data_IF_534841970687
#
_entry.id   IF_534841970687
#
_cell.length_a   1.000
_cell.length_b   1.000
_cell.length_c   1.000
_cell.angle_alpha   90.00
_cell.angle_beta   90.00
_cell.angle_gamma   90.00
#
_symmetry.space_group_name_H-M   'P 1'
#
loop_
_entity.id
_entity.type
_entity.pdbx_description
1 polymer ?
#
# COMPACT_ATOMS: atom_id res chain seq x y z
N UNK A 1 -0.21 8.91 -14.09
CA UNK A 1 0.54 8.49 -13.05
C UNK A 1 -0.26 7.82 -11.75
N UNK A 2 -0.96 8.55 -10.52
CA UNK A 2 -2.10 7.99 -9.64
C UNK A 2 -2.72 6.51 -10.10
N UNK A 3 -3.65 6.73 -11.36
CA UNK A 3 -4.60 5.94 -11.66
C UNK A 3 -3.60 4.26 -12.20
N UNK A 4 -2.42 4.89 -12.78
CA UNK A 4 -1.26 3.67 -12.88
C UNK A 4 -0.84 3.01 -11.95
N UNK A 5 -0.27 3.59 -11.07
CA UNK A 5 -0.03 3.25 -9.73
C UNK A 5 -0.64 2.20 -9.07
N UNK A 6 -2.25 2.75 -8.94
CA UNK A 6 -3.14 1.94 -8.33
C UNK A 6 -3.64 1.09 -9.14
N UNK A 7 -3.15 0.72 -10.41
CA UNK A 7 -3.50 -0.49 -11.76
C UNK A 7 -2.46 -1.81 -11.18
N UNK A 8 -1.25 -1.12 -11.00
CA UNK A 8 -0.19 -1.62 -10.81
C UNK A 8 -0.31 -2.73 -9.29
N UNK A 9 -1.14 -2.01 -8.34
CA UNK A 9 -0.95 -2.08 -7.36
C UNK A 9 -2.17 -2.98 -6.81
N UNK A 10 -3.01 -3.11 -7.38
CA UNK A 10 -3.92 -4.00 -7.39
C UNK A 10 -4.72 -4.87 -8.20
N UNK A 11 -5.29 -4.23 -9.28
CA UNK A 11 -5.85 -4.02 -10.80
C UNK A 11 -6.39 -2.99 -11.34
N UNK A 12 -6.30 -3.94 -12.70
CA UNK A 12 -6.84 -2.48 -13.80
C UNK A 12 -8.32 -1.93 -13.00
N UNK A 13 -9.25 -2.55 -12.55
CA UNK A 13 -10.87 -2.18 -12.52
C UNK A 13 -10.56 -1.20 -11.26
N UNK A 14 -9.57 -1.54 -10.09
CA UNK A 14 -9.36 -0.42 -9.02
C UNK A 14 -8.71 0.69 -9.41
N UNK A 15 -7.69 0.50 -10.82
CA UNK A 15 -7.32 1.84 -11.57
C UNK A 15 -8.54 2.44 -11.76
N UNK A 16 -9.61 2.09 -12.73
CA UNK A 16 -10.41 2.72 -13.54
C UNK A 16 -11.43 3.62 -12.37
N UNK A 17 -11.50 2.46 -11.09
CA UNK A 17 -12.34 3.59 -10.39
C UNK A 17 -11.64 4.58 -9.50
N UNK A 18 -10.30 4.52 -9.31
CA UNK A 18 -9.27 5.83 -8.97
C UNK A 18 -9.46 6.75 -10.02
N UNK A 19 -9.67 6.65 -11.37
CA UNK A 19 -9.31 7.65 -12.03
C UNK A 19 -10.88 8.83 -12.17
N UNK A 20 -12.10 7.66 -11.76
CA UNK A 20 -13.36 8.19 -11.51
C UNK A 20 -13.43 9.20 -10.20
N UNK A 21 -12.76 8.61 -9.19
CA UNK A 21 -12.29 9.60 -8.12
C UNK A 21 -11.65 10.68 -8.02
N UNK A 22 -10.85 10.94 -8.75
CA UNK A 22 -10.04 11.95 -9.20
C UNK A 22 -10.79 13.34 -10.53
N UNK A 23 -11.93 12.50 -11.08
CA UNK A 23 -12.67 13.22 -11.60
C UNK A 23 -13.46 13.79 -10.79
N UNK A 24 -13.95 13.53 -10.37
CA UNK A 24 -14.77 13.48 -8.86
C UNK A 24 -14.79 14.99 -8.10
N UNK A 25 -13.29 14.36 -8.00
CA UNK A 25 -12.57 15.91 -7.11
C UNK A 25 -12.25 17.15 -7.55
N UNK A 26 -11.84 16.70 -9.47
CA UNK A 26 -11.42 17.81 -9.88
C UNK A 26 -11.68 17.18 -11.48
N UNK A 27 -12.87 18.02 -11.66
CA UNK A 27 -13.32 17.70 -13.31
C UNK A 27 -12.40 18.50 -14.32
N UNK A 28 -11.73 17.66 -14.72
CA UNK A 28 -10.75 18.24 -16.13
C UNK A 28 -9.08 19.33 -15.35
N UNK A 29 -9.00 19.06 -14.45
CA UNK A 29 -7.79 19.33 -13.34
C UNK A 29 -7.07 18.40 -12.79
N UNK A 30 -5.78 18.11 -13.11
CA UNK A 30 -4.73 17.65 -12.14
C UNK A 30 -4.96 18.30 -10.93
N UNK A 31 -4.52 17.05 -9.81
CA UNK A 31 -3.56 17.63 -8.41
C UNK A 31 -2.83 18.52 -8.55
N UNK A 32 -2.60 19.55 -7.99
CA UNK A 32 -1.65 20.40 -7.45
C UNK A 32 -0.65 19.76 -6.58
N UNK A 33 0.83 20.18 -6.91
CA UNK A 33 1.69 19.96 -6.23
C UNK A 33 1.58 19.86 -4.61
N UNK A 34 1.01 20.96 -4.39
CA UNK A 34 0.59 21.41 -3.03
C UNK A 34 -0.68 20.33 -2.10
N UNK A 35 -1.18 19.68 -3.05
CA UNK A 35 -2.48 18.76 -2.44
C UNK A 35 -1.78 17.69 -1.89
N UNK A 36 -2.18 18.09 -0.46
CA UNK A 36 -1.62 16.62 0.36
C UNK A 36 -2.61 15.56 0.46
N UNK A 37 -4.12 15.77 0.18
CA UNK A 37 -5.38 14.98 0.20
C UNK A 37 -6.34 15.64 -1.17
N UNK A 38 -7.36 15.08 -1.51
CA UNK A 38 -8.76 15.13 -1.88
C UNK A 38 -9.79 16.35 -1.13
N UNK A 39 -10.52 16.83 -1.92
CA UNK A 39 -11.81 16.48 -1.22
C UNK A 39 -12.21 15.71 -0.96
N UNK A 40 -13.36 15.15 0.21
CA UNK A 40 -14.40 14.21 0.37
C UNK A 40 -14.81 14.16 -0.79
N UNK A 41 -15.26 12.80 -0.98
CA UNK A 41 -15.95 11.87 -1.94
C UNK A 41 -16.62 11.23 -1.35
N UNK A 42 -18.12 11.08 -1.83
CA UNK A 42 -18.99 10.47 -1.09
C UNK A 42 -19.28 8.82 -2.16
N UNK A 43 -19.37 7.94 -1.51
CA UNK A 43 -19.71 6.52 -2.43
C UNK A 43 -20.82 6.64 -3.28
N UNK A 44 -21.72 7.12 -2.97
CA UNK A 44 -23.22 7.86 -3.43
C UNK A 44 -22.44 8.58 -4.40
N UNK A 45 -22.11 9.67 -4.77
CA UNK A 45 -21.75 10.59 -5.48
C UNK A 45 -20.64 9.48 -6.84
N UNK A 46 -19.45 8.82 -6.38
CA UNK A 46 -19.08 7.93 -7.06
C UNK A 46 -19.85 6.85 -7.75
N UNK A 47 -20.88 6.34 -7.35
CA UNK A 47 -22.08 5.19 -8.05
C UNK A 47 -22.58 6.02 -9.10
N UNK A 48 -22.90 7.54 -8.82
CA UNK A 48 -23.46 8.20 -10.24
C UNK A 48 -22.74 8.21 -11.12
N UNK A 49 -21.30 8.61 -10.86
CA UNK A 49 -20.10 8.79 -12.04
C UNK A 49 -19.79 7.46 -12.75
N UNK A 50 -20.35 6.80 -12.26
CA UNK A 50 -19.47 5.60 -13.16
C UNK A 50 -20.69 4.97 -13.95
N UNK A 51 -20.16 4.72 -15.25
CA UNK A 51 -21.29 4.55 -16.22
C UNK A 51 -21.74 3.10 -15.96
N UNK A 52 -23.07 2.71 -16.03
CA UNK A 52 -23.45 1.85 -15.97
C UNK A 52 -23.33 0.43 -16.65
N UNK A 53 -22.52 0.99 -17.99
CA UNK A 53 -21.92 -0.03 -18.81
C UNK A 53 -20.60 -0.64 -18.03
N UNK A 54 -19.92 -0.12 -17.27
CA UNK A 54 -18.71 -0.81 -16.20
C UNK A 54 -18.94 -1.43 -15.71
N UNK A 55 -18.19 -3.16 -16.25
CA UNK A 55 -18.05 -4.33 -15.70
C UNK A 55 -17.29 -4.09 -14.11
N UNK A 56 -17.56 -3.46 -12.37
CA UNK A 56 -17.43 -3.31 -11.61
C UNK A 56 -17.13 -4.60 -11.42
N UNK A 57 -17.60 -5.75 -11.14
CA UNK A 57 -17.50 -6.75 -11.13
C UNK A 57 -16.25 -7.43 -11.37
N UNK A 58 -15.71 -7.54 -12.45
CA UNK A 58 -14.60 -8.06 -12.77
C UNK A 58 -13.21 -7.89 -12.18
N UNK A 59 -13.15 -6.81 -11.13
CA UNK A 59 -11.99 -6.91 -10.18
C UNK A 59 -11.69 -7.69 -9.03
N UNK A 60 -13.25 -8.85 -8.97
CA UNK A 60 -13.52 -9.59 -7.98
C UNK A 60 -13.50 -10.90 -8.64
N UNK A 61 -13.03 -12.03 -7.75
CA UNK A 61 -13.21 -13.71 -8.09
C UNK A 61 -15.03 -13.67 -8.09
N UNK A 62 -14.61 -14.16 -9.23
CA UNK A 62 -16.59 -14.98 -9.33
C UNK A 62 -16.75 -15.58 -8.44
N UNK A 63 -15.93 -16.60 -8.17
CA UNK A 63 -16.18 -17.60 -6.98
C UNK A 63 -16.29 -16.75 -5.94
N UNK A 64 -15.92 -16.05 -5.14
CA UNK A 64 -15.92 -15.18 -3.79
C UNK A 64 -17.57 -14.73 -3.65
N UNK A 65 -17.47 -14.02 -5.14
CA UNK A 65 -19.16 -13.39 -5.24
C UNK A 65 -19.82 -14.44 -5.33
N UNK A 66 -19.73 -15.34 -6.01
CA UNK A 66 -21.37 -16.27 -6.47
C UNK A 66 -21.27 -16.84 -4.91
N UNK A 67 -20.15 -17.80 -4.07
CA UNK A 67 -20.19 -18.26 -2.89
C UNK A 67 -20.92 -17.78 -1.69
N UNK A 68 -20.91 -16.70 -1.53
CA UNK A 68 -21.83 -15.66 -0.52
C UNK A 68 -23.01 -15.30 -0.77
N UNK A 69 -23.74 -14.70 -1.85
CA UNK A 69 -24.92 -15.02 -2.55
C UNK A 69 -25.73 -16.68 -2.68
N UNK A 70 -24.91 -17.47 -2.87
CA UNK A 70 -26.00 -18.60 -3.05
C UNK A 70 -26.73 -18.96 -1.96
N UNK A 71 -26.04 -18.45 -0.55
CA UNK A 71 -26.65 -18.67 0.64
C UNK A 71 -27.57 -17.95 1.40
N UNK A 72 -27.39 -16.65 0.86
CA UNK A 72 -28.61 -15.52 1.67
C UNK A 72 -29.15 -14.56 0.94
N UNK A 73 -29.05 -14.52 -0.47
CA UNK A 73 -30.11 -13.26 -1.24
C UNK A 73 -29.46 -13.52 -2.96
N UNK A 74 -30.89 -14.05 -3.00
CA UNK A 74 -30.90 -14.19 -4.80
C UNK A 74 -30.59 -12.94 -5.44
N UNK A 75 -30.41 -11.90 -5.04
CA UNK A 75 -30.35 -10.56 -5.73
C UNK A 75 -29.00 -10.07 -6.30
N UNK A 76 -28.48 -9.91 -7.25
CA UNK A 76 -27.02 -9.05 -8.04
C UNK A 76 -26.69 -8.14 -6.70
N UNK A 77 -26.09 -7.62 -6.38
CA UNK A 77 -24.63 -6.72 -5.69
C UNK A 77 -25.58 -5.54 -6.24
N UNK A 78 -25.94 -4.45 -5.63
CA UNK A 78 -25.67 -3.05 -6.09
C UNK A 78 -24.43 -2.44 -6.52
N UNK A 79 -24.27 -1.60 -7.53
CA UNK A 79 -23.05 -0.72 -7.76
C UNK A 79 -22.62 -0.22 -6.46
N UNK A 80 -23.06 0.49 -5.52
CA UNK A 80 -22.69 1.11 -4.21
C UNK A 80 -22.23 -0.03 -3.46
N UNK A 81 -23.16 -1.32 -3.35
CA UNK A 81 -22.05 -2.31 -2.35
C UNK A 81 -20.86 -3.03 -2.73
N UNK A 82 -20.71 -3.03 -4.33
CA UNK A 82 -19.52 -3.56 -4.92
C UNK A 82 -18.07 -2.45 -4.98
N UNK A 83 -18.71 -1.14 -4.88
CA UNK A 83 -17.96 0.43 -4.64
C UNK A 83 -17.21 0.42 -3.07
N UNK A 84 -18.33 -0.05 -2.27
CA UNK A 84 -17.75 0.19 -0.67
C UNK A 84 -16.66 -1.15 -0.87
N UNK A 85 -16.63 -2.12 -1.54
CA UNK A 85 -15.97 -3.22 -1.18
C UNK A 85 -14.16 -2.67 -1.92
N UNK A 86 -14.39 -2.04 -2.94
CA UNK A 86 -13.12 -1.23 -3.72
C UNK A 86 -12.23 -0.23 -2.48
N UNK A 87 -13.49 0.46 -2.06
CA UNK A 87 -12.93 1.34 -0.76
C UNK A 87 -12.71 0.88 -0.12
N UNK A 88 -13.26 0.16 0.51
CA UNK A 88 -12.39 -1.39 1.95
C UNK A 88 -10.90 -1.71 1.44
N UNK A 89 -10.58 -1.92 0.29
CA UNK A 89 -9.38 -2.48 0.13
C UNK A 89 -8.51 -1.22 -0.03
N UNK A 90 -8.61 -0.38 -0.63
CA UNK A 90 -8.27 1.30 -0.59
C UNK A 90 -8.01 2.34 0.38
N UNK A 91 -8.56 1.60 1.69
CA UNK A 91 -8.40 1.79 2.56
C UNK A 91 -7.44 1.72 3.41
N UNK A 92 -7.11 -0.10 2.89
CA UNK A 92 -6.58 -1.11 3.98
C UNK A 92 -5.19 -0.43 4.33
N UNK A 93 -5.16 -0.88 5.16
CA UNK A 93 -3.46 -0.25 5.74
C UNK A 93 -2.03 -1.75 5.68
N UNK A 94 -2.17 -2.10 4.80
CA UNK A 94 -1.05 -3.22 4.62
C UNK A 94 0.21 -3.46 5.43
N UNK A 95 0.54 -2.36 6.47
CA UNK A 95 2.12 -2.38 7.14
C UNK A 95 0.73 -2.21 8.51
N UNK A 96 0.74 -3.10 8.96
CA UNK A 96 0.31 -3.74 10.47
C UNK A 96 1.45 -2.73 11.58
N UNK A 97 2.77 -3.31 10.91
CA UNK A 97 4.20 -3.26 11.77
C UNK A 97 5.04 -1.96 11.94
N UNK A 98 4.92 -0.94 10.76
CA UNK A 98 5.65 0.40 10.48
C UNK A 98 4.30 1.53 11.32
N UNK A 99 4.24 1.68 12.24
CA UNK A 99 3.50 3.04 12.98
C UNK A 99 3.93 4.26 12.22
N UNK A 100 5.30 4.37 11.12
CA UNK A 100 5.61 5.14 10.96
C UNK A 100 5.04 5.76 9.23
N UNK A 101 4.93 4.71 8.66
CA UNK A 101 3.98 4.99 7.38
C UNK A 101 2.81 4.32 6.79
N UNK A 102 1.52 4.93 6.46
CA UNK A 102 0.36 4.43 6.27
C UNK A 102 0.81 4.13 4.51
N UNK A 103 -0.14 2.77 4.28
CA UNK A 103 -0.12 2.21 2.99
C UNK A 103 -1.07 2.43 1.77
N UNK A 104 -2.21 3.04 2.95
CA UNK A 104 -3.24 3.53 2.36
C UNK A 104 -3.64 4.57 1.12
N UNK A 105 -4.40 4.16 0.50
CA UNK A 105 -4.78 5.08 -0.50
C UNK A 105 -5.91 6.53 -0.26
N UNK A 106 -6.76 5.77 0.63
CA UNK A 106 -8.41 6.26 1.05
C UNK A 106 -8.22 6.30 2.40
N UNK A 107 -8.28 7.76 2.47
CA UNK A 107 -8.69 7.96 4.45
C UNK A 107 -10.41 7.86 4.13
N UNK A 108 -10.70 7.34 5.42
CA UNK A 108 -12.07 7.35 5.80
C UNK A 108 -12.38 8.94 6.08
N UNK A 109 -13.29 9.71 5.92
CA UNK A 109 -13.95 11.10 6.50
C UNK A 109 -15.30 10.75 6.62
N UNK A 110 -15.76 11.66 7.55
CA UNK A 110 -16.92 11.50 8.19
C UNK A 110 -17.52 10.33 8.91
N UNK A 111 -19.29 10.56 9.58
CA UNK A 111 -19.31 9.68 10.78
C UNK A 111 -20.50 7.92 9.77
N UNK A 112 -20.79 7.94 8.64
CA UNK A 112 -21.74 7.45 7.56
C UNK A 112 -20.98 6.82 7.20
N UNK A 113 -21.67 5.63 7.35
CA UNK A 113 -20.92 4.45 6.60
C UNK A 113 -22.14 3.36 5.86
N UNK A 114 -21.61 3.01 5.08
CA UNK A 114 -22.29 2.05 3.88
C UNK A 114 -21.65 0.34 4.22
N UNK A 115 -22.02 -0.42 3.98
CA UNK A 115 -21.96 -2.01 3.76
C UNK A 115 -21.59 -2.49 2.27
N UNK A 116 -20.33 -3.35 2.49
CA UNK A 116 -19.91 -4.06 1.35
C UNK A 116 -20.95 -5.25 1.21
N UNK A 117 -20.45 -5.89 0.06
CA UNK A 117 -21.57 -6.65 -0.67
C UNK A 117 -21.09 -8.42 -0.37
N UNK A 118 -19.71 -8.02 -0.11
CA UNK A 118 -19.26 -9.66 -0.22
C UNK A 118 -18.97 -9.86 1.63
N UNK A 119 -18.57 -8.73 2.20
CA UNK A 119 -17.78 -9.17 3.42
C UNK A 119 -18.88 -8.41 4.55
N UNK A 120 -19.71 -7.88 4.44
CA UNK A 120 -20.96 -7.34 5.09
C UNK A 120 -19.94 -5.78 6.01
N UNK A 121 -18.72 -5.68 5.33
CA UNK A 121 -17.54 -4.83 5.90
C UNK A 121 -18.33 -3.36 6.23
N UNK A 122 -18.40 -2.72 6.86
CA UNK A 122 -19.12 -1.17 7.02
C UNK A 122 -17.73 -0.47 6.60
N UNK A 123 -18.38 0.53 5.79
CA UNK A 123 -17.17 1.43 4.80
C UNK A 123 -17.72 2.91 5.04
N UNK A 124 -16.35 3.40 5.53
CA UNK A 124 -17.15 4.95 5.76
C UNK A 124 -18.02 5.72 4.51
N UNK A 125 -18.84 5.80 4.75
CA UNK A 125 -19.82 6.76 3.21
C UNK A 125 -18.83 7.84 2.63
N UNK A 126 -18.25 8.91 3.37
CA UNK A 126 -17.27 9.42 2.59
C UNK A 126 -15.66 9.29 2.57
N UNK A 127 -15.02 9.16 1.90
CA UNK A 127 -13.21 9.35 1.71
C UNK A 127 -12.62 10.32 1.16
N UNK A 128 -11.59 10.46 1.08
CA UNK A 128 -10.55 11.39 0.38
C UNK A 128 -9.41 10.64 0.22
N UNK A 129 -8.63 11.04 -0.98
CA UNK A 129 -7.84 10.48 -1.51
C UNK A 129 -6.17 10.81 -0.71
N UNK A 130 -5.29 10.18 -0.30
CA UNK A 130 -4.25 10.21 0.18
C UNK A 130 -3.44 10.68 -0.50
N UNK A 131 -3.21 11.98 -1.40
CA UNK A 131 -1.82 12.07 -2.41
C UNK A 131 -0.47 11.45 -1.67
N UNK A 132 -0.29 12.15 -0.91
CA UNK A 132 0.80 11.83 -0.10
C UNK A 132 1.43 10.98 -0.10
N UNK A 133 0.96 10.06 -0.30
CA UNK A 133 0.72 7.93 0.58
C UNK A 133 1.17 7.31 -0.45
N UNK A 134 0.27 8.16 -1.61
CA UNK A 134 0.19 7.48 -3.18
C UNK A 134 1.65 7.84 -3.91
N UNK A 135 2.35 8.95 -3.35
CA UNK A 135 3.75 9.71 -3.89
C UNK A 135 4.73 8.94 -3.17
N UNK A 136 4.33 8.58 -1.71
CA UNK A 136 5.52 7.89 -1.11
C UNK A 136 5.96 6.46 -1.27
N UNK A 137 4.42 5.57 -2.03
CA UNK A 137 4.45 4.61 -2.51
C UNK A 137 5.25 4.19 -3.69
N UNK A 138 4.75 5.56 -4.69
CA UNK A 138 5.61 5.59 -5.95
C UNK A 138 7.23 5.74 -6.02
N UNK A 139 7.77 6.21 -5.47
CA UNK A 139 8.92 6.32 -4.55
C UNK A 139 9.31 5.46 -4.49
N UNK A 140 9.27 4.82 -3.27
CA UNK A 140 9.31 3.60 -2.99
C UNK A 140 9.39 2.22 -3.80
N UNK A 141 8.80 2.43 -4.74
CA UNK A 141 8.78 1.86 -5.98
C UNK A 141 10.02 1.74 -7.04
N UNK A 142 9.57 3.11 -7.34
CA UNK A 142 11.15 3.49 -7.94
C UNK A 142 12.52 2.99 -7.30
N UNK A 143 12.67 3.57 -6.13
CA UNK A 143 13.71 2.94 -5.35
C UNK A 143 14.11 1.50 -5.26
N UNK A 144 13.27 0.59 -5.15
CA UNK A 144 13.12 -0.65 -5.43
C UNK A 144 13.53 -1.34 -6.40
N UNK A 145 13.10 -0.97 -7.66
CA UNK A 145 13.20 -1.09 -9.09
C UNK A 145 14.96 -1.05 -9.59
N UNK A 146 15.42 0.32 -8.79
CA UNK A 146 16.97 0.86 -8.83
C UNK A 146 17.71 0.15 -8.10
N UNK A 147 17.49 -0.38 -7.15
CA UNK A 147 17.90 -1.84 -6.15
C UNK A 147 18.15 -3.44 -6.89
N UNK A 148 17.23 -3.49 -7.57
CA UNK A 148 17.04 -4.41 -8.28
C UNK A 148 17.85 -4.83 -9.40
N UNK A 149 17.79 -3.64 -10.29
CA UNK A 149 19.03 -2.65 -11.50
C UNK A 149 19.75 -3.15 -10.58
N UNK A 150 20.76 -2.72 -9.92
CA UNK A 150 22.17 -2.25 -9.11
C UNK A 150 22.63 -3.37 -8.61
N UNK A 151 21.40 -4.17 -7.17
CA UNK A 151 22.28 -5.31 -6.80
C UNK A 151 21.72 -6.32 -6.97
N UNK A 152 20.34 -6.44 -7.50
CA UNK A 152 19.66 -8.00 -7.96
C UNK A 152 18.62 -7.62 -7.65
N UNK A 153 17.71 -9.03 -8.05
CA UNK A 153 16.54 -8.95 -7.24
C UNK A 153 16.30 -9.58 -5.64
N UNK A 154 17.38 -10.04 -5.40
CA UNK A 154 17.59 -10.56 -3.47
C UNK A 154 17.66 -9.57 -3.05
N UNK A 155 18.55 -8.54 -3.41
CA UNK A 155 18.58 -7.12 -2.89
C UNK A 155 16.97 -6.59 -2.74
N UNK A 156 16.63 -6.55 -4.21
CA UNK A 156 15.29 -6.08 -4.03
C UNK A 156 14.27 -6.79 -3.33
N UNK A 157 14.36 -8.14 -2.80
CA UNK A 157 13.77 -8.47 -1.88
C UNK A 157 13.91 -8.27 -0.73
N UNK A 158 15.05 -8.18 0.11
CA UNK A 158 15.99 -7.52 1.14
C UNK A 158 14.90 -6.44 1.52
N UNK A 159 15.25 -4.97 0.55
CA UNK A 159 14.23 -4.36 0.28
C UNK A 159 12.81 -4.25 0.83
N UNK A 160 12.29 -4.98 0.23
CA UNK A 160 10.55 -4.60 0.43
C UNK A 160 10.23 -5.48 1.76
N UNK A 161 11.26 -6.44 2.03
CA UNK A 161 11.18 -6.99 3.12
C UNK A 161 11.11 -5.99 4.60
N UNK A 162 12.34 -5.15 4.08
CA UNK A 162 12.66 -4.11 5.42
C UNK A 162 11.39 -2.65 5.23
N UNK A 163 10.80 -2.21 3.80
CA UNK A 163 9.79 -1.31 4.02
C UNK A 163 8.37 -1.40 4.64
N UNK A 164 8.42 -3.58 4.81
CA UNK A 164 7.05 -3.65 4.97
C UNK A 164 7.18 -4.25 6.41
N UNK A 165 8.03 -4.72 6.78
CA UNK A 165 8.40 -4.62 7.94
C UNK A 165 9.08 -4.12 9.52
N UNK A 166 9.56 -2.96 8.33
CA UNK A 166 10.39 -2.24 9.49
C UNK A 166 11.03 -2.18 9.86
N UNK A 167 12.26 -2.30 11.39
CA UNK A 167 13.11 -2.90 11.54
C UNK A 167 13.95 -4.12 11.92
N UNK A 168 14.46 -4.60 11.53
CA UNK A 168 14.45 -6.11 11.39
C UNK A 168 16.11 -6.75 11.85
N UNK A 169 16.68 -7.85 12.28
CA UNK A 169 17.84 -8.60 12.79
C UNK A 169 18.14 -9.48 11.03
N UNK A 170 19.48 -9.35 11.00
CA UNK A 170 20.08 -10.12 9.80
C UNK A 170 19.22 -11.64 9.64
N UNK A 171 18.94 -12.10 11.16
CA UNK A 171 18.44 -13.55 11.58
C UNK A 171 16.94 -13.65 10.79
N UNK A 172 15.85 -12.00 10.60
CA UNK A 172 14.80 -12.38 10.93
C UNK A 172 14.76 -12.26 9.31
N UNK A 173 15.01 -11.49 8.86
CA UNK A 173 15.60 -11.49 7.40
C UNK A 173 16.02 -12.44 6.60
N UNK A 174 16.58 -12.69 6.93
CA UNK A 174 17.17 -14.32 6.08
C UNK A 174 16.13 -15.10 6.15
N UNK A 175 15.39 -15.60 7.52
CA UNK A 175 14.18 -16.37 7.58
C UNK A 175 12.69 -15.86 6.61
N UNK A 176 12.65 -14.67 6.65
CA UNK A 176 11.27 -14.02 5.58
C UNK A 176 11.88 -14.24 4.32
N UNK A 177 13.26 -13.70 3.97
CA UNK A 177 13.37 -14.04 2.79
C UNK A 177 14.11 -15.05 2.06
N UNK A 178 13.77 -16.04 3.00
CA UNK A 178 14.43 -17.57 2.50
C UNK A 178 15.37 -17.78 1.84
N UNK A 179 16.52 -16.31 2.10
CA UNK A 179 17.61 -16.44 1.60
C UNK A 179 18.72 -16.61 2.37
N UNK A 180 20.03 -17.48 2.40
CA UNK A 180 21.15 -17.79 3.39
C UNK A 180 21.71 -16.32 4.70
N UNK A 181 22.43 -17.03 5.63
CA UNK A 181 22.45 -15.53 6.81
C UNK A 181 23.67 -15.03 6.11
N UNK A 182 24.29 -15.74 5.18
CA UNK A 182 25.67 -14.93 4.54
C UNK A 182 25.71 -14.34 3.23
N UNK A 183 24.76 -14.88 2.52
CA UNK A 183 23.69 -13.88 1.30
C UNK A 183 23.40 -12.39 2.07
N UNK A 184 22.78 -12.49 3.15
CA UNK A 184 21.37 -11.84 3.62
C UNK A 184 22.71 -10.25 4.10
N UNK A 185 24.42 -11.22 4.92
CA UNK A 185 24.73 -10.32 5.59
C UNK A 185 25.85 -9.48 4.47
N UNK A 186 25.92 -9.73 3.29
CA UNK A 186 26.76 -9.39 2.31
C UNK A 186 25.85 -8.08 1.91
N UNK A 187 24.29 -8.66 1.34
CA UNK A 187 23.85 -7.78 0.43
C UNK A 187 23.38 -6.75 1.20
N UNK A 188 22.77 -6.75 2.79
CA UNK A 188 23.03 -5.59 4.03
C UNK A 188 23.69 -4.54 3.72
N UNK A 189 25.20 -5.39 3.83
CA UNK A 189 26.50 -4.28 3.90
C UNK A 189 26.18 -3.62 2.73
N UNK A 190 26.27 -4.60 1.57
CA UNK A 190 26.38 -3.19 0.29
C UNK A 190 25.69 -2.45 0.07
N UNK A 191 23.82 -2.83 0.64
CA UNK A 191 22.90 -1.45 0.37
C UNK A 191 22.94 -0.75 1.61
N UNK A 192 23.71 -1.09 2.33
CA UNK A 192 24.41 0.06 3.78
C UNK A 192 25.32 0.63 2.95
N UNK A 193 26.56 0.41 2.52
CA UNK A 193 27.47 1.18 1.77
C UNK A 193 27.02 2.26 0.95
N UNK A 194 26.19 1.75 -0.02
CA UNK A 194 25.19 2.61 -0.69
C UNK A 194 24.44 3.54 -0.23
N UNK A 195 24.06 3.91 0.96
CA UNK A 195 23.25 4.37 1.54
C UNK A 195 21.49 4.50 1.51
N UNK A 196 21.60 3.37 1.08
CA UNK A 196 20.41 2.81 1.11
C UNK A 196 19.43 1.87 2.20
N UNK A 197 20.09 1.35 2.85
CA UNK A 197 19.57 1.21 4.27
C UNK A 197 20.70 1.17 5.43
N UNK A 198 19.95 1.84 6.60
CA UNK A 198 20.72 2.56 8.20
C UNK A 198 20.56 1.39 8.67
N UNK A 199 21.36 1.09 9.73
CA UNK A 199 21.45 0.04 10.95
C UNK A 199 20.97 0.98 12.57
N UNK A 200 20.67 0.45 12.85
CA UNK A 200 20.46 0.83 14.43
C UNK A 200 21.04 0.01 15.22
N UNK A 201 21.57 0.54 15.93
CA UNK A 201 22.15 -0.33 17.29
C UNK A 201 21.44 -0.42 18.59
N UNK A 202 20.77 -1.75 19.37
CA UNK A 202 20.18 -1.22 20.44
C UNK A 202 20.37 -1.92 21.55
N UNK A 203 21.43 -1.28 22.62
CA UNK A 203 21.64 -2.35 23.99
C UNK A 203 20.57 -3.08 24.51
N UNK A 204 21.32 -3.63 25.25
CA UNK A 204 20.46 -4.99 25.82
C UNK A 204 20.84 -4.00 27.37
N UNK A 205 21.79 -3.50 27.50
CA UNK A 205 22.36 -2.83 28.78
C UNK A 205 22.69 -1.80 28.68
N UNK A 206 23.15 -1.55 29.85
CA UNK A 206 23.54 0.10 29.65
C UNK A 206 25.21 0.20 29.72
N UNK A 207 26.30 -0.89 29.26
CA UNK A 207 27.24 -1.01 29.09
C UNK A 207 27.67 -1.35 27.90
N UNK A 208 26.88 -1.25 26.95
CA UNK A 208 26.86 -1.08 25.01
C UNK A 208 27.65 -2.16 25.01
N UNK A 209 27.72 -3.30 25.85
CA UNK A 209 28.43 -4.70 25.07
C UNK A 209 28.32 -5.00 23.72
N UNK A 210 28.73 -4.95 22.29
CA UNK A 210 28.61 -5.32 21.47
C UNK A 210 28.18 -6.91 21.20
N UNK A 211 28.36 -7.81 22.38
CA UNK A 211 27.88 -9.22 22.17
C UNK A 211 26.66 -9.13 22.51
N UNK A 212 25.99 -8.26 22.99
CA UNK A 212 25.07 -7.95 24.46
C UNK A 212 24.09 -6.45 23.34
N UNK A 213 24.45 -6.65 22.00
CA UNK A 213 23.61 -5.09 21.36
C UNK A 213 23.08 -5.49 19.86
N UNK A 214 21.61 -5.75 19.81
CA UNK A 214 20.94 -6.08 18.90
C UNK A 214 21.15 -5.08 17.62
N UNK A 215 21.54 -5.17 16.13
CA UNK A 215 21.62 -4.44 15.38
C UNK A 215 20.11 -4.85 14.17
N UNK A 216 19.72 -3.83 14.17
CA UNK A 216 18.41 -3.68 13.04
C UNK A 216 18.75 -2.98 12.05
N UNK A 217 18.62 -3.52 11.23
CA UNK A 217 18.36 -2.73 9.71
C UNK A 217 16.97 -2.36 9.36
N UNK A 218 17.00 -1.12 8.61
CA UNK A 218 16.07 -0.76 8.23
C UNK A 218 16.14 0.28 6.87
N UNK A 219 14.70 0.56 6.62
CA UNK A 219 14.94 1.52 5.68
C UNK A 219 14.88 3.08 5.58
N UNK A 220 15.39 4.06 5.70
CA UNK A 220 15.03 5.44 5.86
C UNK A 220 14.30 5.98 4.52
N UNK A 221 13.51 6.47 4.52
CA UNK A 221 12.27 6.87 3.38
C UNK A 221 12.79 8.25 3.14
N UNK A 222 13.57 9.23 4.36
CA UNK A 222 13.83 10.54 3.87
C UNK A 222 15.77 10.29 2.77
N UNK A 223 16.15 9.42 3.46
CA UNK A 223 17.97 9.06 3.01
C UNK A 223 17.45 8.33 1.57
N UNK A 224 16.49 7.54 1.05
CA UNK A 224 16.06 7.06 0.28
C UNK A 224 16.07 7.78 -1.21
N UNK A 225 14.87 8.82 -0.27
CA UNK A 225 15.12 9.99 -1.48
C UNK A 225 16.30 10.99 -1.96
N UNK A 226 17.15 11.15 -1.37
CA UNK A 226 18.23 11.47 -1.86
C UNK A 226 19.42 10.48 -2.96
N UNK A 227 18.80 9.67 -3.34
CA UNK A 227 19.23 8.05 -3.82
C UNK A 227 19.00 8.46 -5.55
N UNK A 228 17.20 9.46 -5.67
CA UNK A 228 16.31 8.86 -6.47
C UNK A 228 17.32 10.20 -7.20
#
# INVERSE_FOLDING_TARGET
IIVRATTSRYNSMTGEIMRYMLETDRPGTAPCEKDERSRPISVSSLAHRIPKDTRIQRGFDKRSIMAQYDTKRSATPSTSELLAEYVAVLTCNDNISSSVHSTRFLAPCGSGSVSGATTGTRVASTFTVEYVNIIRQLQLDMVRDGVVDRFGPIAGRIFSILVEKGKLEEKHISKIGLISMGETRDICSRLFAASILSLQEVPKSNERNPQRTFFLWYVDAVHCKSWL
#
